data_IF_795466734110
#
_entry.id   IF_795466734110
#
_cell.length_a   1.000
_cell.length_b   1.000
_cell.length_c   1.000
_cell.angle_alpha   90.00
_cell.angle_beta   90.00
_cell.angle_gamma   90.00
#
_symmetry.space_group_name_H-M   'P 1'
#
loop_
_entity.id
_entity.type
_entity.pdbx_description
1 polymer ?
#
# COMPACT_ATOMS: atom_id res chain seq x y z
N UNK A 1 -14.64 -15.91 -30.01
CA UNK A 1 -13.34 -15.13 -29.67
C UNK A 1 -12.81 -15.96 -28.87
N UNK A 2 -12.07 -16.58 -28.32
CA UNK A 2 -11.14 -17.36 -27.50
C UNK A 2 -10.92 -16.70 -26.34
N UNK A 3 -10.71 -17.17 -24.77
CA UNK A 3 -10.29 -16.61 -23.79
C UNK A 3 -9.08 -16.16 -23.80
N UNK A 4 -8.49 -15.35 -23.21
CA UNK A 4 -7.16 -15.18 -23.23
C UNK A 4 -6.60 -16.55 -22.33
N UNK A 5 -5.61 -17.31 -23.18
CA UNK A 5 -5.29 -18.56 -22.13
C UNK A 5 -4.09 -18.59 -21.20
N UNK A 6 -4.13 -19.08 -20.34
CA UNK A 6 -3.63 -18.89 -18.52
C UNK A 6 -2.82 -19.61 -18.96
N UNK A 7 -1.13 -19.43 -18.81
CA UNK A 7 -0.24 -20.38 -18.93
C UNK A 7 0.60 -20.38 -17.94
N UNK A 8 -0.02 -21.54 -16.78
CA UNK A 8 0.80 -22.12 -16.12
C UNK A 8 2.13 -22.98 -16.13
N UNK A 9 3.19 -22.51 -15.54
CA UNK A 9 4.26 -22.82 -15.75
C UNK A 9 5.40 -22.90 -14.51
N UNK A 10 6.18 -23.87 -14.51
CA UNK A 10 7.10 -24.02 -12.95
C UNK A 10 8.27 -22.84 -13.93
N UNK A 11 8.57 -21.96 -12.67
CA UNK A 11 9.77 -21.19 -13.28
C UNK A 11 11.13 -22.00 -13.15
N UNK A 12 12.28 -21.31 -13.88
CA UNK A 12 13.18 -21.66 -13.79
C UNK A 12 14.18 -21.99 -12.58
N UNK A 13 15.07 -23.08 -12.93
CA UNK A 13 15.39 -23.21 -11.22
C UNK A 13 16.93 -22.37 -10.78
N UNK A 14 17.18 -21.62 -11.93
CA UNK A 14 18.12 -20.84 -11.86
C UNK A 14 17.92 -19.03 -11.91
N UNK A 15 16.41 -19.08 -11.13
CA UNK A 15 16.06 -17.97 -11.09
C UNK A 15 16.53 -17.15 -9.97
N UNK A 16 17.17 -16.62 -10.27
CA UNK A 16 17.97 -15.33 -9.17
C UNK A 16 17.88 -13.67 -9.35
N UNK A 17 17.31 -13.49 -10.25
CA UNK A 17 17.48 -11.88 -10.68
C UNK A 17 15.65 -11.46 -11.28
N UNK A 18 14.98 -10.65 -10.29
CA UNK A 18 13.92 -10.98 -10.85
C UNK A 18 13.37 -9.16 -10.48
N UNK A 19 12.59 -8.65 -11.63
CA UNK A 19 12.36 -7.57 -11.71
C UNK A 19 10.84 -7.59 -11.53
N UNK A 20 10.42 -6.30 -10.92
CA UNK A 20 9.21 -6.05 -11.09
C UNK A 20 8.63 -4.50 -11.23
N UNK A 21 7.94 -4.48 -12.42
CA UNK A 21 7.58 -3.16 -12.94
C UNK A 21 6.27 -2.20 -12.37
N UNK A 22 6.05 -1.09 -12.16
CA UNK A 22 5.12 -0.88 -11.17
C UNK A 22 5.69 0.64 -11.26
N UNK A 23 5.14 1.27 -12.71
CA UNK A 23 5.31 2.52 -13.13
C UNK A 23 3.92 3.18 -12.83
N UNK A 24 3.97 4.00 -11.46
CA UNK A 24 3.05 4.58 -10.44
C UNK A 24 3.34 5.34 -9.46
N UNK A 25 2.75 6.76 -9.85
CA UNK A 25 3.04 7.11 -8.46
C UNK A 25 2.15 7.54 -7.30
N UNK A 26 0.93 6.79 -7.15
CA UNK A 26 -0.01 6.84 -6.09
C UNK A 26 0.54 5.70 -4.87
N UNK A 27 0.82 6.24 -3.86
CA UNK A 27 1.44 6.03 -2.94
C UNK A 27 0.58 4.37 -2.63
N UNK A 28 -0.63 3.92 -2.49
CA UNK A 28 -1.90 3.33 -2.46
C UNK A 28 -1.17 1.64 -3.59
N UNK A 29 -1.43 2.65 -4.58
CA UNK A 29 -0.87 1.40 -5.46
C UNK A 29 0.76 0.89 -5.14
N UNK A 30 1.70 1.54 -4.94
CA UNK A 30 2.97 1.18 -3.89
C UNK A 30 2.64 -0.22 -3.19
N UNK A 31 2.15 -0.02 -2.23
CA UNK A 31 1.80 -0.74 -0.92
C UNK A 31 0.61 -1.93 -1.71
N UNK A 32 0.08 -1.96 -2.16
CA UNK A 32 -0.72 -3.08 -2.93
C UNK A 32 0.84 -4.23 -3.49
N UNK A 33 1.70 -3.47 -4.17
CA UNK A 33 2.80 -5.00 -4.18
C UNK A 33 3.17 -5.32 -2.89
N UNK A 34 3.44 -4.85 -1.50
CA UNK A 34 3.56 -5.40 -0.29
C UNK A 34 3.71 -6.98 -0.05
N UNK A 35 2.09 -7.27 -0.09
CA UNK A 35 2.05 -8.88 0.10
C UNK A 35 2.78 -9.65 -1.35
N UNK A 36 2.55 -9.24 -2.52
CA UNK A 36 3.50 -10.13 -3.67
C UNK A 36 4.73 -10.20 -3.15
N UNK A 37 5.35 -9.23 -3.47
CA UNK A 37 6.83 -8.67 -3.00
C UNK A 37 7.11 -9.76 -1.99
N UNK A 38 6.43 -9.73 -0.79
CA UNK A 38 6.64 -10.59 0.88
C UNK A 38 6.04 -12.06 -0.05
N UNK A 39 5.69 -12.00 -1.10
CA UNK A 39 5.37 -13.76 -1.32
C UNK A 39 6.50 -14.23 -2.00
N UNK A 40 7.10 -13.44 -3.07
CA UNK A 40 8.29 -13.52 -3.63
C UNK A 40 9.50 -13.31 -3.19
N UNK A 41 9.84 -13.07 -1.99
CA UNK A 41 10.81 -13.39 -0.97
C UNK A 41 11.23 -14.48 -0.18
N UNK A 42 9.78 -14.79 0.09
CA UNK A 42 9.57 -15.88 1.16
C UNK A 42 9.39 -17.55 0.15
N UNK A 43 9.10 -17.15 -1.09
CA UNK A 43 9.04 -18.55 -2.20
C UNK A 43 10.49 -19.10 -2.66
N UNK A 44 10.87 -17.71 -2.91
CA UNK A 44 12.66 -17.52 -3.53
C UNK A 44 13.47 -16.97 -2.95
N UNK A 45 13.70 -17.51 -1.88
CA UNK A 45 15.00 -16.48 -0.73
C UNK A 45 16.14 -16.14 -0.98
N UNK A 46 16.75 -16.67 -2.08
CA UNK A 46 18.01 -16.94 -3.16
C UNK A 46 17.86 -15.59 -4.48
N UNK A 47 16.97 -15.61 -4.19
CA UNK A 47 16.56 -14.42 -5.19
C UNK A 47 16.33 -12.95 -5.08
N UNK A 48 16.94 -12.32 -5.75
CA UNK A 48 17.04 -10.66 -5.50
C UNK A 48 15.90 -10.35 -6.38
N UNK A 49 15.40 -9.62 -5.53
CA UNK A 49 14.11 -8.63 -6.56
C UNK A 49 14.56 -7.03 -6.22
N UNK A 50 14.35 -6.97 -7.85
CA UNK A 50 14.80 -5.20 -8.32
C UNK A 50 13.12 -4.88 -8.46
N UNK A 51 12.95 -3.62 -8.32
CA UNK A 51 11.32 -2.43 -8.37
C UNK A 51 11.68 -1.47 -9.14
N UNK A 52 10.93 -1.43 -10.28
CA UNK A 52 10.88 -0.21 -10.62
C UNK A 52 9.40 0.65 -10.56
N UNK A 53 9.94 2.19 -10.35
CA UNK A 53 8.69 2.61 -9.82
C UNK A 53 9.18 4.20 -10.52
N UNK A 54 7.94 5.50 -10.17
CA UNK A 54 7.74 6.22 -10.97
C UNK A 54 8.24 7.45 -9.34
N UNK A 55 8.18 7.30 -7.87
CA UNK A 55 8.10 8.48 -7.09
C UNK A 55 9.21 7.94 -6.46
N UNK A 56 10.43 8.79 -5.75
CA UNK A 56 11.33 8.80 -5.03
C UNK A 56 10.82 8.79 -3.29
N UNK A 57 9.97 9.55 -3.34
CA UNK A 57 9.15 9.25 -1.52
C UNK A 57 8.89 7.59 -1.31
N UNK A 58 8.68 6.93 -2.54
CA UNK A 58 8.43 5.57 -2.47
C UNK A 58 9.36 4.66 -1.82
N UNK A 59 10.65 4.85 -2.54
CA UNK A 59 11.61 3.79 -2.68
C UNK A 59 12.11 3.51 -1.09
N UNK A 60 12.29 4.06 0.15
CA UNK A 60 12.56 3.99 1.32
C UNK A 60 11.60 2.83 1.58
N UNK A 61 9.84 3.04 1.79
CA UNK A 61 9.51 2.16 2.17
C UNK A 61 9.26 0.39 1.51
N UNK A 62 9.80 -0.03 0.25
CA UNK A 62 10.02 -0.85 -0.33
C UNK A 62 11.61 -1.09 -0.09
N UNK A 63 12.41 -0.91 0.16
CA UNK A 63 13.86 -0.97 0.64
C UNK A 63 13.25 -1.93 1.89
N UNK A 64 12.75 -1.61 2.39
CA UNK A 64 12.50 -2.38 4.25
C UNK A 64 12.31 -3.29 4.06
N UNK A 65 11.46 -4.00 2.80
CA UNK A 65 10.82 -5.16 2.75
C UNK A 65 12.08 -6.34 2.31
N UNK A 66 11.78 -7.32 3.06
CA UNK A 66 12.76 -8.80 2.65
C UNK A 66 12.95 -9.24 1.11
N UNK A 67 14.24 -9.64 0.84
CA UNK A 67 14.43 -9.85 -0.55
C UNK A 67 14.31 -9.18 -1.45
N UNK A 68 14.56 -7.51 -1.03
CA UNK A 68 14.31 -6.34 -2.24
C UNK A 68 15.88 -6.37 -2.21
N UNK A 69 16.34 -5.83 -3.50
CA UNK A 69 17.64 -5.69 -4.13
C UNK A 69 17.66 -4.13 -4.62
N UNK A 70 17.75 -3.70 -5.74
CA UNK A 70 17.68 -2.31 -6.35
C UNK A 70 16.49 -1.80 -6.59
N UNK A 71 16.08 -0.31 -5.95
CA UNK A 71 14.71 0.45 -6.71
C UNK A 71 15.10 1.08 -7.24
N UNK A 72 14.50 0.69 -8.55
CA UNK A 72 15.12 1.62 -9.70
C UNK A 72 14.13 2.97 -9.96
N UNK A 73 14.06 3.97 -9.66
CA UNK A 73 13.52 4.96 -9.80
C UNK A 73 13.12 6.08 -11.06
N UNK A 74 12.34 5.27 -11.84
CA UNK A 74 12.16 6.18 -13.68
C UNK A 74 11.68 7.53 -13.27
N UNK A 75 12.42 8.90 -13.90
CA UNK A 75 12.17 10.13 -13.86
C UNK A 75 11.38 10.27 -15.37
N UNK A 76 10.76 11.75 -15.34
CA UNK A 76 10.08 11.84 -16.09
C UNK A 76 10.54 12.65 -17.34
N UNK A 77 11.72 12.81 -17.80
CA UNK A 77 12.52 13.38 -18.60
C UNK A 77 12.83 12.09 -19.35
N UNK A 78 13.15 12.44 -20.70
CA UNK A 78 13.08 11.32 -21.58
C UNK A 78 14.18 10.88 -21.61
N UNK A 79 15.52 10.97 -21.61
CA UNK A 79 16.94 11.06 -21.43
C UNK A 79 17.23 10.40 -19.99
N UNK A 80 16.38 10.76 -19.09
CA UNK A 80 16.53 9.67 -17.72
C UNK A 80 16.07 8.38 -17.96
N UNK A 81 14.92 8.91 -18.68
CA UNK A 81 13.89 7.14 -18.75
C UNK A 81 14.92 6.36 -19.44
N UNK A 82 15.68 6.59 -20.58
CA UNK A 82 16.21 5.73 -21.61
C UNK A 82 17.40 5.62 -20.65
N UNK A 83 17.76 6.54 -20.21
CA UNK A 83 19.17 5.74 -19.27
C UNK A 83 18.68 4.88 -18.40
N UNK A 84 18.09 4.63 -17.25
CA UNK A 84 17.39 3.68 -16.86
C UNK A 84 17.02 2.77 -17.07
N UNK A 85 16.43 2.93 -18.43
CA UNK A 85 16.13 1.11 -19.28
C UNK A 85 17.12 1.19 -19.92
N UNK A 86 18.32 1.60 -20.19
CA UNK A 86 19.39 0.81 -20.37
C UNK A 86 20.41 0.72 -19.58
N UNK A 87 20.39 0.84 -17.90
CA UNK A 87 20.99 0.47 -17.02
C UNK A 87 19.98 -0.76 -16.62
N UNK A 88 18.44 -0.48 -16.70
CA UNK A 88 17.92 -1.98 -16.54
C UNK A 88 18.51 -3.20 -17.03
N UNK A 89 18.04 -3.04 -18.62
CA UNK A 89 18.47 -3.83 -19.66
C UNK A 89 20.16 -4.87 -19.26
N UNK A 90 21.11 -3.96 -18.75
CA UNK A 90 22.10 -4.45 -18.20
C UNK A 90 22.24 -5.82 -17.37
N UNK A 91 21.32 -5.55 -16.80
CA UNK A 91 21.04 -5.88 -15.29
C UNK A 91 20.86 -7.53 -15.97
N UNK A 92 20.28 -8.09 -17.11
CA UNK A 92 19.70 -9.01 -17.35
C UNK A 92 19.00 -10.10 -16.01
N UNK A 93 17.77 -9.46 -16.10
CA UNK A 93 16.77 -10.36 -15.53
C UNK A 93 16.39 -11.65 -15.67
N UNK A 94 16.00 -13.00 -15.28
CA UNK A 94 15.56 -14.08 -15.51
C UNK A 94 14.11 -13.99 -15.67
N UNK A 95 13.49 -13.06 -14.61
CA UNK A 95 11.82 -12.79 -14.53
C UNK A 95 11.46 -11.26 -14.30
N UNK A 96 10.81 -11.26 -15.17
CA UNK A 96 9.77 -9.52 -15.16
C UNK A 96 8.78 -9.92 -14.88
N UNK A 97 8.32 -9.16 -13.99
CA UNK A 97 6.70 -9.21 -13.69
C UNK A 97 6.34 -7.94 -14.25
N UNK A 98 4.68 -8.09 -14.86
CA UNK A 98 4.06 -6.90 -14.78
C UNK A 98 2.95 -7.27 -13.92
N UNK A 99 3.06 -7.08 -13.25
CA UNK A 99 1.13 -7.11 -11.72
C UNK A 99 0.19 -6.32 -11.99
N UNK A 100 0.23 -5.80 -13.35
CA UNK A 100 -0.62 -5.53 -13.28
C UNK A 100 -1.52 -5.11 -14.50
N UNK A 101 -2.87 -6.21 -14.31
CA UNK A 101 -3.86 -6.03 -15.83
C UNK A 101 -4.06 -4.90 -16.61
N UNK A 102 -4.12 -3.41 -16.29
CA UNK A 102 -4.53 -2.89 -17.06
C UNK A 102 -3.62 -1.40 -16.80
N UNK A 103 -2.43 -1.60 -17.35
CA UNK A 103 -1.03 -0.38 -17.36
C UNK A 103 -0.36 -0.50 -18.38
N UNK A 104 -0.81 0.48 -19.43
CA UNK A 104 0.21 0.36 -20.59
C UNK A 104 1.80 0.69 -20.85
N UNK A 105 2.06 1.41 -19.41
CA UNK A 105 3.30 2.16 -18.87
C UNK A 105 3.79 0.37 -18.44
N UNK A 106 3.33 0.11 -17.50
CA UNK A 106 4.32 -1.22 -17.06
C UNK A 106 4.23 -2.33 -18.20
N UNK A 107 3.43 -2.37 -18.98
CA UNK A 107 3.06 -3.44 -20.38
C UNK A 107 4.85 -3.05 -21.33
N UNK A 108 4.71 -2.05 -21.43
CA UNK A 108 5.89 -1.28 -22.58
C UNK A 108 7.40 -1.31 -21.44
N UNK A 109 7.16 -1.12 -20.34
CA UNK A 109 8.63 -1.61 -19.20
C UNK A 109 8.92 -2.87 -19.58
N UNK A 110 7.65 -3.79 -19.20
CA UNK A 110 8.47 -4.57 -19.16
C UNK A 110 8.93 -5.65 -20.87
N UNK A 111 7.76 -4.80 -21.50
CA UNK A 111 8.45 -5.53 -23.00
C UNK A 111 9.92 -4.77 -23.12
N UNK A 112 10.25 -3.78 -23.21
CA UNK A 112 11.53 -3.37 -23.50
C UNK A 112 12.84 -4.04 -22.35
N UNK A 113 12.34 -4.99 -21.53
CA UNK A 113 13.61 -6.01 -20.61
C UNK A 113 14.13 -7.04 -21.86
N UNK A 114 15.00 -7.75 -21.41
CA UNK A 114 15.64 -8.63 -22.57
C UNK A 114 15.43 -9.80 -20.89
N UNK A 115 14.90 -10.88 -21.19
CA UNK A 115 14.51 -11.94 -20.16
C UNK A 115 13.92 -12.75 -20.45
N UNK A 116 13.94 -14.32 -19.92
CA UNK A 116 14.15 -15.93 -20.15
C UNK A 116 12.53 -15.64 -20.20
N UNK A 117 11.83 -15.05 -19.17
CA UNK A 117 11.19 -15.44 -18.56
C UNK A 117 9.64 -14.23 -18.05
N UNK A 118 8.69 -14.07 -18.97
CA UNK A 118 7.87 -13.21 -18.21
C UNK A 118 6.16 -13.19 -17.92
N UNK A 119 6.50 -12.30 -16.82
CA UNK A 119 4.69 -13.20 -15.75
C UNK A 119 4.07 -11.92 -16.38
N UNK A 120 3.07 -12.34 -16.46
CA UNK A 120 1.88 -11.09 -16.36
C UNK A 120 0.45 -11.57 -16.78
N UNK A 121 -0.74 -10.57 -16.75
CA UNK A 121 -2.18 -11.05 -16.95
C UNK A 121 -1.98 -11.39 -18.77
N UNK A 122 -2.62 -12.02 -18.75
CA UNK A 122 -3.31 -12.77 -20.74
C UNK A 122 -4.34 -11.95 -20.47
N UNK A 123 -4.30 -11.25 -21.69
CA UNK A 123 -5.39 -10.39 -22.50
C UNK A 123 -5.76 -10.48 -23.98
N UNK A 124 -7.00 -10.10 -24.46
CA UNK A 124 -7.30 -10.58 -25.52
C UNK A 124 -6.52 -9.63 -26.41
N UNK A 125 -6.05 -8.41 -25.99
CA UNK A 125 -5.47 -7.91 -27.19
C UNK A 125 -3.84 -8.47 -26.33
N UNK A 126 -3.06 -9.07 -26.51
CA UNK A 126 -1.84 -9.44 -25.61
C UNK A 126 -0.65 -9.23 -26.95
N UNK A 127 -0.05 -7.89 -27.08
CA UNK A 127 1.25 -8.33 -27.93
C UNK A 127 2.59 -8.37 -27.16
N UNK A 128 2.19 -8.13 -25.90
CA UNK A 128 3.64 -8.60 -25.55
C UNK A 128 3.82 -10.05 -24.77
N UNK A 129 4.45 -10.60 -25.51
CA UNK A 129 4.56 -12.44 -25.54
C UNK A 129 4.79 -12.80 -24.00
N UNK A 130 4.11 -13.15 -23.11
CA UNK A 130 3.98 -13.70 -21.91
C UNK A 130 4.35 -15.26 -21.78
N UNK A 131 5.82 -15.63 -20.71
CA UNK A 131 5.86 -17.12 -20.58
C UNK A 131 4.97 -17.69 -20.08
N UNK A 132 4.49 -17.27 -18.46
CA UNK A 132 3.57 -17.38 -17.42
C UNK A 132 2.37 -16.17 -17.82
N UNK A 133 1.14 -16.65 -17.52
CA UNK A 133 0.46 -15.74 -17.82
C UNK A 133 -0.79 -16.57 -17.01
N UNK A 134 -1.41 -15.43 -16.02
CA UNK A 134 -2.25 -15.44 -15.61
C UNK A 134 -3.71 -15.13 -16.41
N UNK A 135 -4.70 -15.95 -15.86
CA UNK A 135 -6.16 -15.48 -16.54
C UNK A 135 -6.66 -14.28 -15.94
N UNK A 136 -8.25 -14.04 -15.78
CA UNK A 136 -8.52 -12.86 -15.11
C UNK A 136 -8.61 -13.30 -13.70
N UNK A 137 -8.18 -12.05 -12.94
CA UNK A 137 -8.29 -12.48 -11.23
C UNK A 137 -9.27 -12.74 -11.25
N UNK A 138 -9.62 -13.68 -9.81
CA UNK A 138 -10.65 -13.53 -8.88
C UNK A 138 -11.33 -12.71 -7.94
N UNK A 139 -10.23 -12.03 -7.51
CA UNK A 139 -10.49 -11.12 -6.88
C UNK A 139 -10.32 -9.64 -7.51
N UNK A 140 -11.66 -8.86 -6.57
CA UNK A 140 -11.54 -7.56 -7.20
C UNK A 140 -10.51 -6.82 -6.57
N UNK A 141 -9.94 -7.18 -5.12
CA UNK A 141 -8.88 -6.33 -4.95
C UNK A 141 -7.71 -6.12 -5.36
N UNK A 142 -7.21 -4.91 -6.05
CA UNK A 142 -5.88 -4.38 -6.52
C UNK A 142 -4.46 -5.39 -5.85
N UNK A 143 -4.22 -5.29 -4.39
CA UNK A 143 -3.25 -6.24 -3.65
C UNK A 143 -3.12 -7.48 -3.94
N UNK A 144 -4.63 -8.32 -4.34
CA UNK A 144 -5.01 -9.61 -4.15
C UNK A 144 -4.86 -10.42 -5.27
N UNK A 145 -4.93 -9.04 -6.45
CA UNK A 145 -4.97 -9.26 -7.97
C UNK A 145 -3.25 -9.59 -7.94
N UNK A 146 -2.33 -8.81 -7.45
CA UNK A 146 -1.44 -8.99 -7.71
C UNK A 146 -0.61 -10.48 -6.99
N UNK A 147 -1.48 -11.28 -5.81
CA UNK A 147 -0.22 -12.07 -5.11
C UNK A 147 -1.23 -13.26 -6.16
N UNK A 148 -2.30 -13.16 -6.38
CA UNK A 148 -3.20 -14.36 -7.14
C UNK A 148 -2.43 -14.58 -9.07
N UNK A 149 -1.72 -13.61 -9.15
CA UNK A 149 -0.75 -13.73 -10.74
C UNK A 149 0.64 -14.83 -10.13
N UNK A 150 0.84 -14.73 -8.79
CA UNK A 150 1.95 -15.42 -8.84
C UNK A 150 1.28 -16.39 -8.91
N UNK A 151 0.59 -16.97 -8.36
CA UNK A 151 -0.24 -18.17 -7.64
C UNK A 151 -1.36 -19.01 -8.98
N UNK A 152 -1.66 -17.99 -9.82
CA UNK A 152 -2.48 -18.87 -11.47
C UNK A 152 -1.26 -18.95 -12.23
N UNK A 153 0.25 -18.07 -12.59
CA UNK A 153 0.94 -18.07 -13.67
C UNK A 153 2.15 -19.37 -13.26
N UNK A 154 2.48 -19.61 -12.31
CA UNK A 154 3.77 -20.37 -11.99
C UNK A 154 3.31 -21.40 -10.98
N UNK A 155 3.71 -22.60 -11.61
CA UNK A 155 3.08 -24.13 -10.73
C UNK A 155 4.28 -24.11 -10.19
N UNK A 156 5.51 -24.32 -9.81
CA UNK A 156 6.59 -24.78 -9.26
C UNK A 156 7.77 -23.51 -8.87
N UNK A 157 7.91 -23.39 -7.98
CA UNK A 157 7.91 -23.51 -6.93
C UNK A 157 6.45 -23.41 -6.05
N UNK A 158 5.77 -23.92 -5.42
CA UNK A 158 4.64 -23.52 -4.40
C UNK A 158 4.86 -22.36 -3.57
N UNK A 159 3.65 -20.99 -4.35
CA UNK A 159 3.99 -19.68 -3.87
C UNK A 159 3.16 -19.73 -2.41
N UNK A 160 4.34 -19.21 -1.38
CA UNK A 160 4.10 -18.93 -0.18
C UNK A 160 3.26 -17.39 -0.55
N UNK A 161 1.96 -17.56 -0.05
CA UNK A 161 1.01 -15.99 0.22
C UNK A 161 1.10 -15.77 1.04
N UNK A 162 0.78 -13.91 0.62
CA UNK A 162 0.62 -12.94 2.14
C UNK A 162 -0.27 -12.01 1.66
N UNK A 163 -1.40 -12.12 2.23
CA UNK A 163 -2.29 -10.99 2.27
C UNK A 163 -2.92 -9.73 2.65
N UNK A 164 -1.86 -9.48 3.47
CA UNK A 164 -1.93 -7.86 4.03
C UNK A 164 -0.64 -7.46 3.50
N UNK A 165 -0.95 -5.84 3.87
CA UNK A 165 0.05 -5.35 3.00
C UNK A 165 0.88 -5.07 4.23
N UNK A 166 2.23 -4.83 4.12
CA UNK A 166 3.47 -4.52 5.53
C UNK A 166 4.17 -2.79 4.70
N UNK A 167 4.96 -2.83 5.80
CA UNK A 167 6.43 -1.94 5.72
C UNK A 167 6.98 -2.55 7.24
N UNK A 168 8.35 -2.01 7.02
CA UNK A 168 9.09 -2.33 8.03
C UNK A 168 10.25 -1.08 8.50
N UNK A 169 9.68 -0.52 9.06
CA UNK A 169 10.50 1.05 9.50
C UNK A 169 11.97 0.25 10.28
N UNK A 170 12.56 0.97 10.10
CA UNK A 170 14.13 0.54 10.90
C UNK A 170 14.32 1.42 11.96
N UNK A 171 15.25 1.28 13.15
CA UNK A 171 15.04 1.90 14.40
C UNK A 171 15.58 3.04 14.40
N UNK A 172 16.27 3.70 13.26
CA UNK A 172 15.92 5.28 12.77
C UNK A 172 14.76 5.66 12.99
N UNK A 173 14.40 5.27 12.22
CA UNK A 173 12.64 5.81 11.78
C UNK A 173 11.75 5.46 13.14
N UNK A 174 11.93 4.06 13.62
CA UNK A 174 11.64 4.20 14.78
C UNK A 174 11.61 5.41 16.12
N UNK A 175 12.68 5.60 16.06
CA UNK A 175 13.69 7.20 17.10
C UNK A 175 12.71 8.24 16.27
N UNK A 176 13.13 8.63 14.98
CA UNK A 176 12.21 9.57 14.48
C UNK A 176 10.79 9.93 14.94
N UNK A 177 10.11 8.76 15.00
CA UNK A 177 8.60 8.61 14.49
C UNK A 177 7.95 8.90 16.68
N UNK A 178 9.47 8.46 17.66
CA UNK A 178 9.07 8.93 18.98
C UNK A 178 9.50 10.29 19.38
N UNK A 179 10.15 11.00 18.44
CA UNK A 179 10.15 12.34 18.71
C UNK A 179 9.20 13.11 18.24
N UNK A 180 8.73 12.98 17.26
CA UNK A 180 7.15 13.32 16.51
C UNK A 180 6.10 13.11 17.09
N UNK A 181 5.88 12.25 18.05
CA UNK A 181 5.14 11.45 18.94
C UNK A 181 5.38 12.65 20.17
N UNK A 182 6.22 12.54 20.58
CA UNK A 182 6.22 13.21 21.67
C UNK A 182 5.97 14.67 22.05
N UNK A 183 6.74 15.83 20.42
CA UNK A 183 6.27 16.65 20.41
C UNK A 183 4.48 17.17 20.05
N UNK A 184 4.53 16.19 19.48
CA UNK A 184 3.09 16.15 18.63
C UNK A 184 1.64 16.08 20.30
N UNK A 185 2.31 14.69 20.81
CA UNK A 185 1.18 14.36 22.11
C UNK A 185 1.84 14.42 23.19
N UNK A 186 2.87 14.33 23.27
CA UNK A 186 3.88 14.10 24.99
C UNK A 186 3.12 13.41 26.21
N UNK A 187 2.34 14.00 27.39
CA UNK A 187 2.12 13.59 27.87
C UNK A 187 0.06 13.10 27.54
N UNK A 188 -0.46 13.90 26.46
CA UNK A 188 -1.43 13.87 26.30
C UNK A 188 -1.81 12.37 26.07
N UNK A 189 -0.73 11.69 25.42
CA UNK A 189 -1.12 10.13 24.87
C UNK A 189 -0.96 9.07 25.69
N UNK A 190 -0.27 9.12 27.02
CA UNK A 190 -0.21 8.25 28.30
C UNK A 190 -1.72 7.92 28.70
N UNK A 191 -1.39 6.31 28.76
CA UNK A 191 -2.75 5.66 29.18
C UNK A 191 -4.20 6.04 28.35
N UNK A 192 -3.81 6.38 27.17
CA UNK A 192 -5.15 6.84 26.54
C UNK A 192 -5.59 6.14 25.33
N UNK A 193 -6.72 5.72 24.58
CA UNK A 193 -6.47 5.86 23.36
C UNK A 193 -6.42 6.51 22.32
N UNK A 194 -4.96 6.42 21.35
CA UNK A 194 -4.96 7.67 20.15
C UNK A 194 -5.43 7.21 19.07
N UNK A 195 -6.33 8.23 18.70
CA UNK A 195 -7.01 8.32 17.62
C UNK A 195 -6.42 8.96 16.12
N UNK A 196 -6.14 8.15 15.28
CA UNK A 196 -5.10 8.81 14.51
C UNK A 196 -6.35 9.61 13.05
N UNK A 197 -6.23 10.47 12.25
CA UNK A 197 -7.03 10.21 11.26
C UNK A 197 -6.26 10.97 10.05
N UNK A 198 -7.02 10.98 8.43
CA UNK A 198 -6.28 11.77 7.67
C UNK A 198 -8.06 12.22 6.66
N UNK A 199 -7.55 13.55 6.90
CA UNK A 199 -8.93 14.83 5.97
C UNK A 199 -8.73 14.75 4.70
N UNK A 200 -7.39 14.58 4.24
CA UNK A 200 -7.06 15.23 3.23
C UNK A 200 -7.21 14.38 1.91
N UNK A 201 -8.50 13.74 1.77
CA UNK A 201 -8.17 12.81 0.79
C UNK A 201 -8.71 13.86 -0.39
N UNK A 202 -8.11 13.50 -2.11
CA UNK A 202 -8.48 13.66 -2.61
C UNK A 202 -9.60 13.77 -3.93
N UNK A 203 -10.32 14.35 -4.69
CA UNK A 203 -11.05 14.32 -5.40
C UNK A 203 -12.76 13.97 -4.69
N UNK A 204 -13.02 13.00 -5.97
CA UNK A 204 -14.64 12.50 -5.28
C UNK A 204 -14.20 11.56 -4.00
N UNK A 205 -13.54 11.03 -3.40
CA UNK A 205 -13.37 10.59 -2.35
C UNK A 205 -13.45 11.77 -0.96
N UNK A 206 -12.88 12.62 -1.30
CA UNK A 206 -12.74 13.85 0.05
C UNK A 206 -14.69 14.02 0.50
N UNK A 207 -13.99 14.08 2.20
CA UNK A 207 -15.20 14.27 3.10
C UNK A 207 -14.86 15.91 3.22
N UNK A 208 -15.74 16.47 3.52
CA UNK A 208 -16.25 18.17 3.47
C UNK A 208 -15.23 18.40 4.90
N UNK A 209 -14.79 19.92 4.98
CA UNK A 209 -14.20 19.67 6.42
C UNK A 209 -15.00 19.97 7.24
N UNK A 210 -16.32 20.30 7.16
CA UNK A 210 -17.55 20.33 8.29
C UNK A 210 -17.81 19.07 8.87
N UNK A 211 -17.86 18.18 7.93
CA UNK A 211 -17.85 16.73 8.36
C UNK A 211 -16.66 15.71 9.29
N UNK A 212 -15.36 16.31 9.37
CA UNK A 212 -14.58 16.14 10.20
C UNK A 212 -14.57 16.57 11.68
N UNK A 213 -15.28 18.16 11.25
CA UNK A 213 -15.19 19.17 12.10
C UNK A 213 -16.57 18.24 13.08
N UNK A 214 -17.60 17.89 12.42
CA UNK A 214 -18.93 16.81 13.16
C UNK A 214 -18.10 16.03 14.03
N UNK A 215 -17.31 15.00 13.51
CA UNK A 215 -16.73 13.90 13.63
C UNK A 215 -15.77 14.06 14.61
N UNK A 216 -15.12 15.37 14.80
CA UNK A 216 -14.24 15.43 15.93
C UNK A 216 -15.24 15.42 17.58
N UNK A 217 -16.12 16.37 17.28
CA UNK A 217 -17.19 16.23 18.47
C UNK A 217 -17.96 15.31 18.49
N UNK A 218 -17.85 14.52 17.61
CA UNK A 218 -18.96 13.02 18.23
C UNK A 218 -17.87 11.93 18.90
N UNK A 219 -16.13 12.22 18.11
CA UNK A 219 -15.96 11.25 18.84
C UNK A 219 -15.57 11.85 20.32
N UNK A 220 -15.45 13.29 20.91
CA UNK A 220 -15.03 13.69 21.99
C UNK A 220 -16.22 13.57 23.08
N UNK A 221 -17.28 13.50 22.31
CA UNK A 221 -19.01 13.19 22.84
C UNK A 221 -18.95 11.61 23.55
N UNK A 222 -18.63 10.83 22.79
CA UNK A 222 -18.56 9.57 22.93
C UNK A 222 -17.24 8.33 23.20
N UNK A 223 -16.53 9.25 22.76
CA UNK A 223 -15.13 8.53 23.30
C UNK A 223 -14.02 9.39 24.22
N UNK A 224 -14.27 9.89 25.51
CA UNK A 224 -13.95 11.67 25.80
C UNK A 224 -12.35 11.08 26.34
N UNK A 225 -12.33 9.95 26.44
CA UNK A 225 -10.49 9.93 26.83
C UNK A 225 -9.72 10.05 25.88
N UNK A 226 -10.34 9.64 24.25
CA UNK A 226 -9.27 9.62 23.41
C UNK A 226 -8.29 10.53 23.27
N UNK A 227 -7.53 10.49 22.50
CA UNK A 227 -6.72 11.48 21.73
C UNK A 227 -6.66 11.54 20.52
N UNK A 228 -6.86 12.99 19.66
CA UNK A 228 -6.88 12.87 18.43
C UNK A 228 -5.93 13.10 17.72
N UNK A 229 -5.13 12.73 16.63
CA UNK A 229 -3.92 13.17 15.94
C UNK A 229 -4.12 13.21 14.61
N UNK A 230 -4.11 14.65 13.88
CA UNK A 230 -4.20 14.47 12.47
C UNK A 230 -2.79 14.29 11.66
N UNK A 231 -3.01 13.54 10.40
CA UNK A 231 -1.66 13.44 10.29
C UNK A 231 -2.33 14.39 8.53
N UNK A 232 -0.87 15.16 8.38
CA UNK A 232 -1.33 16.12 7.11
C UNK A 232 -0.62 15.85 6.52
N UNK A 233 -0.89 16.18 4.90
CA UNK A 233 -0.04 15.84 3.30
C UNK A 233 0.97 16.08 3.13
N UNK A 234 1.38 17.65 3.88
CA UNK A 234 3.03 18.46 4.28
C UNK A 234 2.26 19.43 4.68
N UNK A 235 3.89 20.05 5.01
CA UNK A 235 4.05 21.37 6.47
C UNK A 235 3.25 22.47 6.11
N UNK A 236 2.81 22.67 4.92
CA UNK A 236 1.86 23.79 4.37
C UNK A 236 -0.03 23.49 4.46
N UNK A 237 -0.12 22.15 4.74
CA UNK A 237 -1.48 21.86 5.04
C UNK A 237 -1.89 22.46 6.24
N UNK A 238 -3.31 22.72 6.25
CA UNK A 238 -4.14 23.68 6.88
C UNK A 238 -4.54 22.57 7.81
N UNK A 239 -4.65 22.48 9.49
CA UNK A 239 -6.15 20.99 10.12
C UNK A 239 -6.87 21.62 9.99
N UNK A 240 -7.73 20.29 10.01
CA UNK A 240 -9.33 20.72 10.19
C UNK A 240 -9.66 21.09 11.26
N UNK A 241 -9.14 21.18 12.85
CA UNK A 241 -9.12 22.44 13.57
C UNK A 241 -7.60 22.03 14.61
N UNK A 242 -7.17 23.25 15.09
CA UNK A 242 -6.63 24.27 15.06
C UNK A 242 -6.22 23.56 16.37
N UNK A 243 -7.21 23.40 17.35
CA UNK A 243 -7.20 22.73 18.84
C UNK A 243 -6.63 21.51 18.72
N UNK A 244 -6.74 20.85 17.62
CA UNK A 244 -6.16 19.15 17.47
C UNK A 244 -4.92 18.84 17.26
N UNK A 245 -3.96 18.13 17.70
CA UNK A 245 -2.55 17.70 17.52
C UNK A 245 -2.27 17.10 16.12
N UNK A 246 -1.49 17.67 15.35
CA UNK A 246 -1.51 17.22 13.87
C UNK A 246 0.43 17.14 13.74
N UNK A 247 0.40 16.25 12.63
CA UNK A 247 1.59 16.28 12.44
C UNK A 247 1.86 16.12 10.61
N UNK A 248 3.15 16.50 10.01
CA UNK A 248 3.08 16.65 9.09
C UNK A 248 5.04 15.68 8.62
N UNK A 249 4.75 14.65 8.73
CA UNK A 249 5.98 13.76 8.18
C UNK A 249 6.10 13.16 7.21
N UNK A 250 7.20 13.62 5.81
CA UNK A 250 7.67 13.69 4.98
C UNK A 250 8.05 11.69 4.38
N UNK A 251 9.14 11.79 4.91
CA UNK A 251 9.45 10.29 5.13
C UNK A 251 8.56 9.62 5.54
N UNK A 252 8.30 8.98 4.56
CA UNK A 252 7.36 8.08 4.39
C UNK A 252 7.36 6.54 5.31
N UNK A 253 8.38 6.20 6.11
CA UNK A 253 9.07 5.01 6.98
C UNK A 253 9.05 5.89 8.07
N UNK A 254 9.25 7.05 8.49
CA UNK A 254 8.99 7.69 9.82
C UNK A 254 7.56 7.20 10.34
N UNK A 255 6.78 8.35 9.01
CA UNK A 255 4.91 8.44 9.42
C UNK A 255 4.37 7.07 9.79
N UNK A 256 5.29 5.82 8.99
CA UNK A 256 4.47 4.51 9.11
C UNK A 256 4.87 3.76 10.86
N UNK A 257 6.20 4.23 10.89
CA UNK A 257 6.66 4.31 12.47
C UNK A 257 5.62 4.91 13.24
N UNK A 258 5.54 6.28 13.25
CA UNK A 258 4.61 6.80 13.77
C UNK A 258 2.98 6.18 13.96
N UNK A 259 2.50 5.64 12.94
CA UNK A 259 1.10 4.93 12.82
C UNK A 259 0.95 4.02 13.07
N UNK A 260 2.22 3.04 13.13
CA UNK A 260 1.99 1.75 14.23
C UNK A 260 2.00 1.95 15.40
N UNK A 261 2.04 3.02 16.38
CA UNK A 261 1.44 3.37 17.54
C UNK A 261 0.37 3.72 17.61
N UNK A 262 -1.01 4.14 16.67
CA UNK A 262 -2.01 4.62 16.84
C UNK A 262 -2.55 3.55 16.95
N UNK A 263 -4.05 3.47 18.11
CA UNK A 263 -4.88 2.32 18.88
C UNK A 263 -5.84 2.14 17.70
N UNK A 264 -6.22 3.53 16.73
CA UNK A 264 -7.25 3.37 15.55
C UNK A 264 -6.65 4.31 14.59
N UNK A 265 -7.11 4.13 13.35
CA UNK A 265 -6.45 4.97 12.42
C UNK A 265 -8.21 5.43 11.43
N UNK A 266 -8.47 6.39 11.08
CA UNK A 266 -9.58 6.83 10.55
C UNK A 266 -9.15 7.86 9.04
N UNK A 267 -10.01 7.19 7.86
CA UNK A 267 -9.05 7.80 6.87
C UNK A 267 -10.21 7.42 5.44
N UNK A 268 -10.36 8.55 4.52
CA UNK A 268 -10.87 7.80 3.11
C UNK A 268 -10.07 7.17 2.56
N UNK A 269 -10.57 6.22 1.29
CA UNK A 269 -9.38 5.85 0.81
C UNK A 269 -8.65 6.84 -0.07
N UNK A 270 -7.36 6.47 0.45
CA UNK A 270 -6.03 7.38 0.54
C UNK A 270 -4.76 6.12 0.62
N UNK A 271 -3.82 7.10 0.11
CA UNK A 271 -2.63 6.71 0.50
C UNK A 271 -2.12 6.12 1.55
N UNK A 272 -2.48 7.54 2.66
CA UNK A 272 -2.46 7.14 4.08
C UNK A 272 -3.05 6.07 5.08
N UNK A 273 -4.14 5.98 4.77
CA UNK A 273 -4.92 4.62 4.58
C UNK A 273 -4.60 3.21 4.86
N UNK A 274 -3.98 3.47 3.40
CA UNK A 274 -2.81 1.83 3.25
C UNK A 274 -1.53 2.01 3.61
N UNK A 275 -1.13 2.88 4.33
CA UNK A 275 0.11 2.87 4.57
C UNK A 275 0.07 2.84 6.13
N UNK A 276 -1.13 3.27 7.31
CA UNK A 276 -1.48 2.93 8.57
C UNK A 276 -1.89 1.21 8.56
N UNK A 277 -2.45 0.81 7.46
CA UNK A 277 -2.83 -0.73 7.20
C UNK A 277 -1.67 -1.13 7.00
N UNK A 278 -0.55 -1.38 6.27
CA UNK A 278 0.86 -1.36 6.03
C UNK A 278 1.62 -1.50 7.34
N UNK A 279 1.89 -0.56 8.27
CA UNK A 279 2.28 -0.52 9.74
C UNK A 279 1.67 -1.13 10.81
N UNK A 280 0.30 -2.05 10.35
CA UNK A 280 -0.16 -2.92 11.42
C UNK A 280 -1.12 -2.45 12.49
N UNK A 281 -1.37 -1.11 12.08
CA UNK A 281 -2.72 -0.08 12.56
C UNK A 281 -3.91 -0.56 12.17
N UNK A 282 -4.84 -1.19 13.05
CA UNK A 282 -6.30 -0.57 13.28
C UNK A 282 -7.24 0.11 12.19
N UNK A 283 -7.47 -0.05 11.05
CA UNK A 283 -7.90 0.87 10.55
C UNK A 283 -9.71 0.97 9.94
N UNK A 284 -10.31 1.75 10.17
CA UNK A 284 -11.51 2.23 9.71
C UNK A 284 -11.31 2.86 8.17
N UNK A 285 -11.40 2.31 7.05
CA UNK A 285 -11.85 2.91 5.86
C UNK A 285 -13.01 3.21 5.70
N UNK A 286 -13.49 4.80 5.18
CA UNK A 286 -14.42 5.44 4.49
C UNK A 286 -14.16 4.95 3.28
N UNK A 287 -15.74 4.63 2.23
CA UNK A 287 -15.73 4.45 1.11
C UNK A 287 -17.17 5.45 0.63
N UNK A 288 -16.89 6.43 -0.40
CA UNK A 288 -18.18 7.28 -0.78
C UNK A 288 -18.05 7.07 -2.27
N UNK A 289 -16.74 6.91 -3.12
CA UNK A 289 -16.14 7.21 -4.44
C UNK A 289 -16.01 5.69 -5.38
N UNK A 290 -15.24 5.03 -4.71
CA UNK A 290 -14.73 4.20 -4.67
C UNK A 290 -15.40 2.92 -4.30
N UNK A 291 -15.19 1.70 -4.42
CA UNK A 291 -15.41 0.34 -3.99
C UNK A 291 -14.39 -0.22 -2.32
N UNK A 292 -14.96 -0.58 -1.54
CA UNK A 292 -14.17 -1.43 -0.85
C UNK A 292 -13.72 -2.86 -1.20
N UNK A 293 -14.53 -3.40 -1.95
CA UNK A 293 -13.87 -4.71 -2.91
C UNK A 293 -12.50 -4.29 -3.46
N UNK A 294 -12.37 -2.94 -4.32
CA UNK A 294 -11.08 -3.20 -4.80
C UNK A 294 -9.89 -2.62 -4.15
N UNK A 295 -10.20 -1.88 -3.05
CA UNK A 295 -9.29 -0.77 -2.32
C UNK A 295 -9.42 -0.58 -0.96
N UNK A 296 -10.30 -1.69 -0.03
CA UNK A 296 -10.26 -1.75 1.50
C UNK A 296 -8.70 -2.22 1.88
N UNK A 297 -8.58 -1.56 2.82
CA UNK A 297 -7.65 -1.18 3.72
C UNK A 297 -6.71 -2.83 4.09
N UNK A 298 -5.45 -3.87 3.63
CA UNK A 298 -5.61 -4.95 4.23
C UNK A 298 -4.54 -5.12 5.30
N UNK A 299 -5.05 -5.27 6.63
CA UNK A 299 -4.54 -5.46 8.01
C UNK A 299 -5.25 -6.28 8.76
N UNK A 300 -4.52 -7.14 9.59
CA UNK A 300 -5.44 -7.47 10.33
C UNK A 300 -6.85 -7.20 11.81
N UNK A 301 -6.66 -5.73 11.50
CA UNK A 301 -7.88 -5.42 12.05
C UNK A 301 -8.65 -3.98 11.19
N UNK A 302 -8.10 -4.14 10.05
CA UNK A 302 -9.11 -3.15 8.86
C UNK A 302 -10.11 -3.64 9.07
N UNK A 303 -10.99 -2.30 8.72
CA UNK A 303 -12.21 -2.61 8.28
C UNK A 303 -12.68 -1.60 7.01
N UNK A 304 -13.76 -1.99 5.99
CA UNK A 304 -14.16 -0.39 5.41
C UNK A 304 -15.91 -0.04 5.56
N UNK A 305 -16.29 1.29 5.56
CA UNK A 305 -17.62 1.59 5.61
C UNK A 305 -18.00 1.92 4.60
N UNK A 306 -18.45 1.70 4.10
CA UNK A 306 -19.14 1.57 2.30
C UNK A 306 -20.48 1.72 1.94
N UNK A 307 -21.46 1.74 3.10
CA UNK A 307 -22.75 1.97 2.76
C UNK A 307 -23.32 3.46 3.11
N UNK A 308 -24.43 3.84 2.38
CA UNK A 308 -24.67 5.34 2.06
C UNK A 308 -25.31 6.01 3.24
N UNK A 309 -24.86 5.51 4.84
CA UNK A 309 -24.45 6.02 6.31
C UNK A 309 -23.33 5.92 6.89
N UNK A 310 -22.45 7.20 6.10
CA UNK A 310 -21.05 7.53 6.80
C UNK A 310 -21.23 8.77 7.59
N UNK A 311 -22.08 8.51 8.06
CA UNK A 311 -22.39 9.86 9.37
C UNK A 311 -20.96 9.69 10.45
N UNK A 312 -20.83 11.08 10.57
CA UNK A 312 -19.86 11.25 11.83
C UNK A 312 -20.28 9.82 12.94
N UNK A 313 -21.68 10.20 13.84
CA UNK A 313 -22.19 9.61 14.54
C UNK A 313 -21.65 8.03 14.79
N UNK A 314 -22.18 7.63 12.97
CA UNK A 314 -21.92 5.97 13.38
C UNK A 314 -20.60 5.58 12.81
N UNK A 315 -19.57 6.39 12.21
CA UNK A 315 -18.17 6.18 12.05
C UNK A 315 -17.72 5.70 13.26
N UNK A 316 -17.91 6.98 14.52
CA UNK A 316 -17.60 6.91 16.30
C UNK A 316 -18.05 6.25 17.01
N UNK A 317 -19.37 5.43 16.29
CA UNK A 317 -19.79 4.59 17.39
C UNK A 317 -18.77 3.20 17.00
N UNK A 318 -18.51 2.67 16.12
CA UNK A 318 -17.89 1.73 15.38
C UNK A 318 -16.52 2.01 15.57
N UNK A 319 -16.01 3.37 15.97
CA UNK A 319 -14.20 3.49 16.70
C UNK A 319 -14.81 2.99 18.24
N UNK A 320 -15.31 3.94 18.90
CA UNK A 320 -15.63 2.75 20.21
C UNK A 320 -15.88 1.58 20.74
N UNK A 321 -16.83 1.12 19.63
CA UNK A 321 -16.87 -0.53 20.07
C UNK A 321 -15.63 -1.06 19.32
N UNK A 322 -14.62 -0.50 18.65
CA UNK A 322 -13.32 -1.57 18.65
C UNK A 322 -12.58 -0.56 19.63
N UNK A 323 -12.49 0.13 20.28
CA UNK A 323 -11.88 0.77 21.57
C UNK A 323 -11.61 -0.24 22.86
N UNK A 324 -12.71 -0.91 22.55
CA UNK A 324 -13.21 -1.81 24.25
C UNK A 324 -12.44 -2.76 23.96
N UNK A 325 -11.82 -2.90 25.31
CA UNK A 325 -10.80 -4.18 25.54
C UNK A 325 -11.91 -5.28 24.91
N UNK A 326 -11.55 -6.10 24.62
CA UNK A 326 -11.47 -7.45 24.33
C UNK A 326 -11.73 -8.42 25.86
N UNK A 327 -13.11 -7.94 26.35
CA UNK A 327 -13.47 -9.07 28.04
C UNK A 327 -13.27 -10.29 26.91
N UNK A 328 -12.33 -11.62 27.87
CA UNK A 328 -12.53 -12.85 27.28
C UNK A 328 -14.26 -13.21 27.84
N UNK A 329 -14.45 -13.83 27.36
CA UNK A 329 -15.97 -14.60 27.52
C UNK A 329 -15.62 -15.61 28.16
#
# INVERSE_FOLDING_TARGET
MGTPEARRRPLAPDTRRILVVRLNKRLGNILFLTPMLRSLAATLPEARIDVVIQSPAQQRLLQTLPGIGQIWVQQTSIWATLRCLFALRKQRYDLVIDPTGNSASNRIGAAVMRTRQRLGFAKHDQWLPLTHAAGRPRSRHQAIQAVELLTDAISEPEIVTFNTLAVFPDDADQQRATEHWQNALGKRAEQRPVIGFFAHATGRKTFPRHWWQSWIIEVRRQIPNAVLLEILPGKTAEPVATEIAHVAIEPLTELAALMSRLDQFVAADSGPMHLAAASGTSVVGLFRATRASDYAPLGQHCISLDDNDLSPAKVTRVLAERLKPNTPE
#
